data_IF_539023524953
#
_entry.id   IF_539023524953
#
_cell.length_a   1.000
_cell.length_b   1.000
_cell.length_c   1.000
_cell.angle_alpha   90.00
_cell.angle_beta   90.00
_cell.angle_gamma   90.00
#
_symmetry.space_group_name_H-M   'P 1'
#
loop_
_entity.id
_entity.type
_entity.pdbx_description
1 polymer ?
#
# COMPACT_ATOMS: atom_id res chain seq x y z
N UNK A 1 19.64 28.50 13.64
CA UNK A 1 18.76 27.33 13.36
C UNK A 1 17.74 26.99 14.00
N UNK A 2 17.01 26.68 13.07
CA UNK A 2 15.67 26.55 13.55
C UNK A 2 15.12 24.79 14.07
N UNK A 3 14.20 25.09 15.07
CA UNK A 3 14.57 23.77 15.47
C UNK A 3 13.63 22.55 14.82
N UNK A 4 12.48 22.93 13.99
CA UNK A 4 12.12 22.19 13.34
C UNK A 4 12.57 21.59 11.96
N UNK A 5 13.32 22.16 11.59
CA UNK A 5 14.60 21.55 10.69
C UNK A 5 15.38 20.70 11.72
N UNK A 6 15.65 21.16 12.77
CA UNK A 6 16.67 20.42 13.53
C UNK A 6 16.22 18.90 13.88
N UNK A 7 14.92 19.01 14.21
CA UNK A 7 14.52 17.58 14.18
C UNK A 7 14.08 16.89 12.41
N UNK A 8 13.82 17.75 11.57
CA UNK A 8 13.27 16.53 10.50
C UNK A 8 15.33 16.14 10.13
N UNK A 9 16.37 16.94 10.11
CA UNK A 9 17.70 16.35 9.62
C UNK A 9 17.65 15.27 10.97
N UNK A 10 17.78 15.08 12.05
CA UNK A 10 18.05 14.52 13.01
C UNK A 10 16.67 12.65 12.79
N UNK A 11 15.83 12.97 12.12
CA UNK A 11 14.37 12.36 11.49
C UNK A 11 15.15 11.45 10.68
N UNK A 12 16.14 12.50 10.04
CA UNK A 12 16.71 11.66 8.49
C UNK A 12 17.75 10.55 8.93
N UNK A 13 18.80 11.33 9.62
CA UNK A 13 19.85 11.03 10.45
C UNK A 13 19.67 9.56 10.81
N UNK A 14 18.55 9.21 11.91
CA UNK A 14 18.09 8.12 12.07
C UNK A 14 17.84 7.09 11.18
N UNK A 15 17.06 7.35 10.28
CA UNK A 15 16.31 6.62 9.26
C UNK A 15 17.53 5.80 8.18
N UNK A 16 18.44 7.12 8.06
CA UNK A 16 19.91 6.24 7.82
C UNK A 16 20.73 5.50 8.05
N UNK A 17 20.71 5.77 9.83
CA UNK A 17 21.30 4.60 10.63
C UNK A 17 20.93 3.45 10.97
N UNK A 18 19.55 3.51 10.81
CA UNK A 18 18.49 2.32 11.09
C UNK A 18 18.34 1.71 9.92
N UNK A 19 19.17 2.04 8.51
CA UNK A 19 18.81 1.23 7.13
C UNK A 19 20.52 0.95 7.00
N UNK A 20 21.51 1.60 7.95
CA UNK A 20 22.71 1.21 7.31
C UNK A 20 22.82 0.06 8.72
N UNK A 21 22.52 -0.29 9.95
CA UNK A 21 22.94 -0.79 11.05
C UNK A 21 22.10 -2.63 10.47
N UNK A 22 21.02 -2.30 10.01
CA UNK A 22 20.17 -2.98 9.12
C UNK A 22 20.98 -4.26 8.36
N UNK A 23 21.59 -3.32 7.71
CA UNK A 23 22.34 -4.07 6.43
C UNK A 23 23.56 -4.69 6.75
N UNK A 24 24.08 -3.81 7.59
CA UNK A 24 25.27 -4.72 8.04
C UNK A 24 25.31 -5.94 9.13
N UNK A 25 23.97 -5.77 9.69
CA UNK A 25 23.54 -7.35 10.17
C UNK A 25 23.22 -8.21 9.08
N UNK A 26 22.99 -7.97 8.30
CA UNK A 26 22.77 -9.32 7.11
C UNK A 26 24.30 -9.48 6.60
N UNK A 27 25.03 -8.78 6.38
CA UNK A 27 26.66 -8.93 6.08
C UNK A 27 26.97 -9.82 7.10
N UNK A 28 26.42 -9.79 7.91
CA UNK A 28 27.54 -10.86 9.65
C UNK A 28 26.80 -12.44 9.10
N UNK A 29 28.21 -13.17 9.36
CA UNK A 29 27.41 -14.66 9.06
C UNK A 29 26.95 -15.38 10.77
N UNK A 30 26.20 -16.26 10.06
CA UNK A 30 25.21 -16.69 11.21
C UNK A 30 25.85 -17.49 12.46
N UNK A 31 25.58 -17.00 13.14
CA UNK A 31 25.81 -17.43 15.00
C UNK A 31 26.77 -16.26 15.25
N UNK A 32 27.77 -15.29 14.96
CA UNK A 32 27.89 -14.39 15.57
C UNK A 32 27.23 -13.01 16.29
N UNK A 33 25.93 -13.44 16.87
CA UNK A 33 25.39 -12.63 17.41
C UNK A 33 25.93 -11.84 18.82
N UNK A 34 27.04 -12.65 19.44
CA UNK A 34 27.84 -12.19 20.75
C UNK A 34 28.88 -11.97 20.14
N UNK A 35 29.49 -11.36 19.02
CA UNK A 35 30.50 -10.28 18.43
C UNK A 35 30.52 -9.28 19.52
N UNK A 36 31.28 -8.13 19.06
CA UNK A 36 31.44 -7.12 19.79
C UNK A 36 30.31 -5.58 18.83
N UNK A 37 30.96 -6.12 17.44
CA UNK A 37 30.20 -5.64 16.43
C UNK A 37 28.98 -5.81 16.26
N UNK A 38 28.49 -7.23 16.66
CA UNK A 38 26.79 -7.13 16.51
C UNK A 38 25.96 -6.87 17.72
N UNK A 39 26.58 -6.42 18.86
CA UNK A 39 26.89 -5.73 20.18
C UNK A 39 26.26 -4.22 19.73
N UNK A 40 27.27 -3.61 19.54
CA UNK A 40 27.87 -2.73 18.94
C UNK A 40 25.76 -1.89 18.40
N UNK A 41 25.80 -2.63 16.90
CA UNK A 41 24.72 -2.47 15.86
C UNK A 41 23.79 -2.72 16.78
N UNK A 42 23.18 -3.36 17.69
CA UNK A 42 21.90 -3.71 18.68
C UNK A 42 21.80 -1.83 19.56
N UNK A 43 23.17 -1.83 20.34
CA UNK A 43 23.07 -0.31 21.16
C UNK A 43 22.34 0.72 20.08
N UNK A 44 23.03 0.76 18.58
CA UNK A 44 23.00 1.73 17.76
C UNK A 44 21.03 2.06 17.59
N UNK A 45 20.63 0.91 17.56
CA UNK A 45 19.43 0.78 17.10
C UNK A 45 18.25 0.52 18.18
N UNK A 46 18.95 0.74 19.67
CA UNK A 46 18.33 1.36 20.57
C UNK A 46 18.20 2.52 20.52
N UNK A 47 19.66 3.39 20.89
CA UNK A 47 19.74 4.77 20.36
C UNK A 47 18.88 5.52 19.36
N UNK A 48 18.78 4.76 18.29
CA UNK A 48 18.09 5.23 17.38
C UNK A 48 16.42 5.28 17.72
N UNK A 49 15.78 3.92 18.66
CA UNK A 49 14.91 4.03 18.83
C UNK A 49 14.34 5.39 19.68
N UNK A 50 15.45 5.58 20.53
CA UNK A 50 15.51 6.43 22.06
C UNK A 50 15.21 7.98 21.83
N UNK A 51 16.21 8.42 20.29
CA UNK A 51 15.85 9.37 19.89
C UNK A 51 15.18 9.84 19.19
N UNK A 52 14.57 9.02 18.05
CA UNK A 52 13.13 8.50 17.68
C UNK A 52 11.93 9.35 18.68
N UNK A 53 11.73 8.63 20.00
CA UNK A 53 10.94 9.29 21.15
C UNK A 53 11.04 10.29 21.46
N UNK A 54 12.43 11.06 21.93
CA UNK A 54 11.95 12.33 21.95
C UNK A 54 11.89 13.60 20.82
N UNK A 55 12.26 13.21 19.43
CA UNK A 55 11.75 13.69 18.34
C UNK A 55 10.32 14.00 18.81
N UNK A 56 9.44 13.03 18.94
CA UNK A 56 8.06 12.71 19.37
C UNK A 56 7.52 13.80 20.11
N UNK A 57 8.53 13.48 21.03
CA UNK A 57 7.83 14.65 22.26
C UNK A 57 7.89 15.95 21.73
N UNK A 58 9.47 16.52 21.34
CA UNK A 58 9.69 17.21 20.61
C UNK A 58 8.64 18.29 19.90
N UNK A 59 8.22 17.76 18.85
CA UNK A 59 7.36 17.55 18.17
C UNK A 59 5.80 17.83 18.45
N UNK A 60 5.86 17.58 19.54
CA UNK A 60 3.78 17.52 19.92
C UNK A 60 4.02 19.15 20.69
N UNK A 61 5.07 19.37 20.83
CA UNK A 61 4.93 20.72 21.42
C UNK A 61 5.71 21.91 21.23
N UNK A 62 5.79 21.31 19.94
CA UNK A 62 6.47 22.82 18.48
C UNK A 62 4.84 23.32 18.05
N UNK A 63 5.02 24.87 17.92
CA UNK A 63 3.79 26.03 16.98
C UNK A 63 4.11 25.41 15.69
N UNK A 64 2.74 25.20 15.48
CA UNK A 64 1.78 24.83 14.33
C UNK A 64 1.07 23.77 14.04
N UNK A 65 0.08 23.43 15.63
CA UNK A 65 -0.77 22.50 15.51
C UNK A 65 -1.90 23.61 16.82
N UNK A 66 -3.27 23.52 16.59
CA UNK A 66 -4.38 24.20 17.26
C UNK A 66 -4.53 23.67 18.32
N UNK A 67 -3.70 22.20 18.84
CA UNK A 67 -4.11 22.18 20.26
C UNK A 67 -3.47 22.68 21.67
N UNK A 68 -4.34 22.61 23.09
CA UNK A 68 -4.83 23.23 24.31
C UNK A 68 -3.07 23.56 24.75
N UNK A 69 -2.28 24.13 25.40
CA UNK A 69 -1.05 24.02 25.46
C UNK A 69 0.03 24.10 24.65
N UNK A 70 0.03 24.35 23.35
CA UNK A 70 1.21 24.39 22.48
C UNK A 70 1.17 25.82 21.98
N UNK A 71 2.76 26.21 22.32
CA UNK A 71 3.18 27.43 22.35
C UNK A 71 2.96 28.30 21.03
N UNK A 72 2.55 29.60 21.00
CA UNK A 72 2.77 30.33 19.79
C UNK A 72 3.58 30.72 18.81
N UNK A 73 4.82 30.35 19.48
CA UNK A 73 6.45 30.40 19.13
C UNK A 73 7.34 30.10 20.60
N UNK A 74 8.63 29.67 19.63
CA UNK A 74 9.37 29.37 20.46
C UNK A 74 10.50 29.82 20.34
N UNK A 75 11.64 30.13 21.98
CA UNK A 75 12.59 31.01 21.71
C UNK A 75 13.53 30.31 23.06
N UNK A 76 14.87 30.08 22.43
CA UNK A 76 15.68 29.61 22.74
C UNK A 76 17.06 30.08 22.71
N UNK A 77 17.93 30.08 23.99
CA UNK A 77 19.71 31.13 23.54
C UNK A 77 20.36 30.25 22.61
N UNK A 78 21.47 30.99 22.78
CA UNK A 78 22.36 30.44 21.72
C UNK A 78 23.17 29.54 22.41
N UNK A 79 23.02 29.38 23.26
CA UNK A 79 24.07 27.69 23.93
C UNK A 79 23.34 26.94 23.89
N UNK A 80 21.70 27.08 23.70
CA UNK A 80 21.18 25.75 23.32
C UNK A 80 21.18 25.56 21.53
N UNK A 81 21.39 26.42 20.71
CA UNK A 81 21.36 26.43 19.25
C UNK A 81 22.99 25.79 18.67
N UNK A 82 23.58 26.20 19.96
CA UNK A 82 25.25 25.53 19.56
C UNK A 82 24.94 24.16 19.98
N UNK A 83 24.68 23.57 20.96
CA UNK A 83 24.67 22.32 21.72
C UNK A 83 23.49 21.30 20.65
N UNK A 84 22.70 21.68 20.22
CA UNK A 84 21.63 20.94 18.64
C UNK A 84 22.65 20.92 17.68
N UNK A 85 23.62 22.11 17.22
CA UNK A 85 24.18 22.03 16.19
C UNK A 85 25.21 21.01 16.60
N UNK A 86 25.86 20.81 17.80
CA UNK A 86 26.96 19.67 18.04
C UNK A 86 26.20 18.21 17.71
N UNK A 87 24.84 18.47 18.32
CA UNK A 87 24.15 17.30 17.70
C UNK A 87 24.11 16.42 16.67
N UNK A 88 23.83 17.72 15.58
CA UNK A 88 23.97 17.35 13.99
C UNK A 88 25.46 16.60 13.49
N UNK A 89 26.35 17.44 14.23
CA UNK A 89 27.74 17.12 13.82
C UNK A 89 27.83 15.25 14.33
N UNK A 90 27.65 15.08 15.72
CA UNK A 90 27.73 13.81 15.78
C UNK A 90 27.17 12.81 15.15
N UNK A 91 25.54 13.05 14.61
CA UNK A 91 24.57 12.48 14.13
C UNK A 91 25.17 12.40 12.58
N UNK A 92 26.00 13.18 12.20
CA UNK A 92 26.79 13.45 10.81
C UNK A 92 28.32 12.10 10.56
N UNK A 93 28.84 12.31 11.92
CA UNK A 93 29.76 11.25 11.93
C UNK A 93 29.48 10.45 12.31
N UNK A 94 28.26 9.89 12.96
CA UNK A 94 28.19 8.26 12.89
C UNK A 94 27.08 8.05 11.42
N UNK A 95 26.64 8.36 10.93
CA UNK A 95 26.15 8.35 9.38
C UNK A 95 27.24 8.02 8.75
N UNK A 96 28.27 8.93 8.67
CA UNK A 96 29.25 8.60 7.75
C UNK A 96 30.03 7.12 7.90
N UNK A 97 30.39 6.87 9.39
CA UNK A 97 31.08 5.80 9.51
C UNK A 97 30.13 4.85 9.47
N UNK A 98 29.02 4.20 9.80
CA UNK A 98 28.37 3.50 8.98
C UNK A 98 28.20 3.15 7.47
N UNK A 99 27.74 4.28 7.13
CA UNK A 99 28.07 4.45 5.81
C UNK A 99 28.96 4.11 4.57
N UNK A 100 30.32 4.42 5.38
CA UNK A 100 31.58 3.72 4.45
C UNK A 100 31.77 2.22 5.39
N UNK A 101 31.39 1.97 6.28
CA UNK A 101 31.99 0.51 6.68
C UNK A 101 30.85 -0.67 6.12
N UNK A 102 29.43 0.15 5.70
CA UNK A 102 28.76 -0.46 4.89
C UNK A 102 28.93 -0.72 3.15
N UNK A 103 29.28 0.73 2.36
CA UNK A 103 29.54 0.47 1.34
C UNK A 103 31.13 -0.59 1.49
N UNK A 104 32.00 -0.66 2.09
CA UNK A 104 32.74 -1.37 2.09
C UNK A 104 32.79 -3.01 2.48
N UNK A 105 31.96 -2.83 3.18
CA UNK A 105 30.84 -4.35 3.32
C UNK A 105 30.36 -5.09 2.10
N UNK A 106 29.39 -4.45 1.29
CA UNK A 106 29.02 -4.53 0.54
C UNK A 106 29.82 -5.19 -0.99
N UNK A 107 31.29 -4.10 -0.61
CA UNK A 107 32.29 -4.29 -2.09
C UNK A 107 32.73 -5.77 -1.80
N UNK A 108 33.03 -6.74 -0.18
CA UNK A 108 33.47 -7.65 -0.04
C UNK A 108 32.57 -8.27 -0.10
N UNK A 109 31.12 -8.33 0.15
CA UNK A 109 29.98 -9.74 -0.29
C UNK A 109 29.94 -9.75 -1.42
N UNK A 110 30.54 -8.99 -2.88
CA UNK A 110 29.75 -9.44 -3.93
C UNK A 110 30.73 -10.82 -4.45
N UNK A 111 32.08 -11.37 -3.67
CA UNK A 111 32.49 -12.42 -4.84
C UNK A 111 31.80 -13.24 -3.87
N UNK A 112 31.20 -13.47 -2.69
CA UNK A 112 30.82 -14.37 -1.52
C UNK A 112 29.34 -15.28 -2.29
N UNK A 113 29.16 -16.31 -2.25
CA UNK A 113 27.89 -16.92 -2.70
C UNK A 113 26.94 -16.72 -1.84
N UNK A 114 25.61 -16.39 -2.15
CA UNK A 114 24.05 -15.91 -1.39
C UNK A 114 24.44 -16.50 0.05
N UNK A 115 24.70 -17.35 0.40
CA UNK A 115 24.77 -18.39 2.12
C UNK A 115 26.18 -17.79 2.81
N UNK A 116 27.02 -17.50 2.32
CA UNK A 116 28.29 -17.38 2.90
C UNK A 116 28.16 -15.42 3.50
N UNK A 117 28.02 -15.24 4.49
CA UNK A 117 28.18 -13.76 5.58
C UNK A 117 29.71 -13.58 5.82
N UNK A 118 29.94 -12.26 5.96
CA UNK A 118 31.25 -11.38 6.17
C UNK A 118 31.69 -12.01 8.18
N UNK A 119 32.28 -12.36 8.65
CA UNK A 119 33.10 -12.47 9.98
C UNK A 119 33.22 -10.74 10.01
N UNK A 120 32.40 -10.90 11.28
CA UNK A 120 32.47 -9.74 12.14
C UNK A 120 33.67 -9.12 11.92
N UNK A 121 34.64 -9.89 12.53
CA UNK A 121 36.75 -8.90 12.80
C UNK A 121 36.66 -8.40 11.58
N UNK A 122 36.41 -8.94 10.19
CA UNK A 122 36.50 -8.07 9.03
C UNK A 122 36.03 -6.53 8.96
N UNK A 123 34.71 -6.92 9.45
CA UNK A 123 33.46 -5.26 9.39
C UNK A 123 34.37 -4.21 10.52
N UNK A 124 35.01 -5.45 11.20
CA UNK A 124 35.76 -4.41 12.60
C UNK A 124 36.92 -3.66 11.95
N UNK A 125 37.60 -4.20 11.27
CA UNK A 125 38.46 -3.54 10.75
C UNK A 125 38.65 -2.60 9.99
N UNK A 126 37.29 -2.67 9.22
CA UNK A 126 36.74 -1.36 8.56
C UNK A 126 35.95 -0.10 9.07
N UNK A 127 35.47 -0.82 10.28
CA UNK A 127 34.60 0.36 11.02
C UNK A 127 35.94 1.00 11.88
N UNK A 128 36.87 0.67 12.16
CA UNK A 128 38.21 0.97 12.99
C UNK A 128 38.74 2.24 11.69
N UNK A 129 39.05 1.38 10.37
CA UNK A 129 39.42 3.19 9.61
C UNK A 129 38.91 3.86 9.34
N UNK A 130 37.35 3.85 9.48
CA UNK A 130 35.99 4.49 8.86
C UNK A 130 36.39 5.48 10.28
N UNK A 131 36.14 5.21 11.36
CA UNK A 131 36.35 5.46 12.65
C UNK A 131 37.12 6.65 12.72
N UNK A 132 38.34 6.30 12.76
CA UNK A 132 39.44 7.24 12.71
C UNK A 132 39.50 8.16 11.40
N UNK A 133 39.32 7.85 10.71
CA UNK A 133 38.60 8.57 9.32
C UNK A 133 38.01 10.26 9.65
N UNK A 134 37.15 9.42 10.42
CA UNK A 134 36.26 10.97 10.52
C UNK A 134 36.44 11.27 11.51
N UNK A 135 36.31 10.40 12.97
CA UNK A 135 36.61 11.08 14.27
C UNK A 135 37.91 11.96 14.34
N UNK A 136 39.00 11.95 13.09
CA UNK A 136 40.28 12.57 13.22
C UNK A 136 41.30 11.67 14.37
N UNK A 137 40.77 10.94 15.19
CA UNK A 137 41.36 10.50 16.29
C UNK A 137 42.28 9.14 16.13
N UNK A 138 43.84 9.21 15.95
CA UNK A 138 44.34 7.87 15.47
C UNK A 138 44.80 6.97 16.96
N UNK A 139 43.76 5.57 17.15
CA UNK A 139 44.09 4.86 18.19
C UNK A 139 43.25 4.93 18.97
N UNK A 140 41.99 4.99 18.72
CA UNK A 140 40.74 4.83 19.47
C UNK A 140 39.96 4.57 18.85
N UNK A 141 39.03 3.59 19.64
CA UNK A 141 38.16 2.42 19.33
C UNK A 141 36.73 3.17 18.80
N UNK A 142 36.82 2.61 17.92
CA UNK A 142 35.27 3.45 17.13
C UNK A 142 33.95 2.87 17.69
N UNK A 143 33.68 2.00 18.73
CA UNK A 143 32.80 1.28 19.25
C UNK A 143 32.21 2.57 19.88
N UNK A 144 33.60 3.15 20.87
CA UNK A 144 32.97 3.82 22.30
C UNK A 144 32.93 5.06 21.56
N UNK A 145 33.63 5.94 20.42
CA UNK A 145 32.91 6.79 19.29
C UNK A 145 31.89 7.31 19.18
N UNK A 146 31.09 6.01 18.25
CA UNK A 146 29.91 5.65 18.02
C UNK A 146 28.95 5.86 19.31
N UNK A 147 28.93 4.72 20.55
CA UNK A 147 28.39 4.91 21.48
C UNK A 147 28.14 6.02 22.50
N UNK A 148 29.48 7.39 22.02
CA UNK A 148 29.62 8.37 22.84
C UNK A 148 28.83 9.31 22.23
N UNK A 149 29.05 9.61 20.72
CA UNK A 149 28.22 10.28 20.13
C UNK A 149 26.74 10.00 19.64
N UNK A 150 26.49 8.89 20.42
CA UNK A 150 24.53 8.47 20.91
C UNK A 150 24.23 9.13 21.46
N UNK A 151 25.28 8.65 22.60
CA UNK A 151 24.89 9.35 24.05
C UNK A 151 24.56 10.57 24.05
N UNK A 152 25.70 11.57 23.54
CA UNK A 152 25.72 12.75 23.70
C UNK A 152 23.87 13.38 22.60
N UNK A 153 23.88 12.60 22.11
CA UNK A 153 22.70 12.75 21.24
C UNK A 153 21.05 13.16 21.88
N UNK A 154 21.28 11.50 22.39
CA UNK A 154 20.47 11.24 23.52
C UNK A 154 20.39 11.72 24.97
N UNK A 155 21.11 12.19 25.52
CA UNK A 155 21.42 13.72 26.55
C UNK A 155 20.73 14.34 26.16
N UNK A 156 21.07 15.41 24.69
CA UNK A 156 20.53 16.47 24.46
C UNK A 156 19.08 16.60 24.11
N UNK A 157 19.02 15.83 23.36
CA UNK A 157 17.31 15.21 22.57
C UNK A 157 16.57 14.76 24.09
N UNK A 158 16.85 14.71 25.40
CA UNK A 158 15.93 14.16 26.13
C UNK A 158 16.02 15.74 26.74
N UNK A 159 17.04 16.46 26.80
CA UNK A 159 16.88 17.68 27.48
C UNK A 159 16.16 18.73 26.97
N UNK A 160 16.65 19.05 25.39
CA UNK A 160 15.15 19.55 24.81
C UNK A 160 13.88 18.96 25.08
N UNK A 161 13.49 17.71 25.10
CA UNK A 161 12.14 17.46 25.13
C UNK A 161 11.43 17.68 26.75
N UNK A 162 12.37 17.80 27.73
CA UNK A 162 12.07 18.27 29.24
C UNK A 162 11.82 19.59 29.21
N UNK A 163 12.95 20.40 28.91
CA UNK A 163 12.30 21.48 28.70
C UNK A 163 11.28 22.59 28.03
N UNK A 164 10.67 21.27 26.44
CA UNK A 164 9.91 21.86 25.83
C UNK A 164 8.82 21.02 26.80
N UNK A 165 8.50 20.40 27.41
CA UNK A 165 7.18 19.58 28.04
C UNK A 165 7.00 21.25 29.42
N UNK A 166 8.22 21.14 30.15
CA UNK A 166 8.15 22.06 30.84
C UNK A 166 7.80 23.31 30.56
N UNK A 167 7.89 24.08 29.37
CA UNK A 167 7.51 25.67 29.04
C UNK A 167 8.84 26.38 29.16
N UNK A 168 10.32 26.11 29.26
CA UNK A 168 11.20 26.79 29.63
C UNK A 168 11.28 27.58 28.34
N UNK A 169 10.84 27.15 26.81
CA UNK A 169 11.01 27.89 25.88
C UNK A 169 9.85 28.59 25.35
N UNK A 170 8.39 28.45 26.14
CA UNK A 170 7.14 28.94 25.82
C UNK A 170 7.45 30.59 25.30
N UNK A 171 7.44 31.11 24.35
CA UNK A 171 7.50 32.53 23.90
C UNK A 171 6.00 33.22 23.89
N UNK A 172 5.59 34.20 25.00
CA UNK A 172 4.40 35.14 24.14
C UNK A 172 4.61 36.20 22.97
N UNK A 173 4.45 35.47 21.77
CA UNK A 173 4.69 36.89 21.11
C UNK A 173 3.29 37.40 21.22
N UNK A 174 3.58 38.73 21.14
CA UNK A 174 1.42 39.56 21.03
C UNK A 174 1.69 39.74 19.52
N UNK A 175 0.43 38.59 19.95
CA UNK A 175 -0.29 38.26 18.82
C UNK A 175 -0.88 39.55 18.09
N UNK A 176 -0.58 40.27 16.71
CA UNK A 176 -1.27 41.41 16.02
C UNK A 176 -2.38 41.17 15.55
N UNK A 177 -3.21 41.55 16.61
CA UNK A 177 -4.61 41.68 16.36
C UNK A 177 -5.33 41.03 15.26
N UNK A 178 -4.89 41.50 13.92
CA UNK A 178 -4.88 40.99 12.33
C UNK A 178 -3.98 40.48 11.76
N UNK A 179 -3.65 38.90 12.20
CA UNK A 179 -2.60 38.58 11.50
C UNK A 179 -2.36 38.52 9.60
N UNK A 180 -1.52 39.12 9.05
CA UNK A 180 -1.74 39.54 7.59
C UNK A 180 -1.78 38.41 6.92
N UNK A 181 -2.66 38.73 5.76
CA UNK A 181 -3.30 37.98 4.93
C UNK A 181 -2.40 36.31 4.98
N UNK A 182 -0.78 36.54 4.71
CA UNK A 182 0.09 35.91 4.09
C UNK A 182 0.14 35.21 5.22
N UNK A 183 0.05 35.08 6.83
CA UNK A 183 0.30 34.61 7.62
C UNK A 183 -0.70 33.69 7.85
N UNK A 184 -2.16 34.26 7.45
CA UNK A 184 -3.34 33.48 7.67
C UNK A 184 -3.52 31.80 6.93
N UNK A 185 -3.01 32.70 5.45
CA UNK A 185 -2.97 31.77 4.25
C UNK A 185 -1.32 30.28 4.30
N UNK A 186 -0.30 31.03 5.27
CA UNK A 186 0.77 30.27 5.64
C UNK A 186 0.46 29.14 6.94
N UNK A 187 -0.91 29.50 7.50
CA UNK A 187 -1.24 28.69 9.16
C UNK A 187 -2.17 27.95 8.36
N UNK A 188 -3.28 28.36 7.44
CA UNK A 188 -3.66 27.44 6.88
C UNK A 188 -2.97 25.97 6.00
N UNK A 189 -1.91 26.69 5.14
CA UNK A 189 -1.15 25.60 4.77
C UNK A 189 -0.71 24.79 5.61
N UNK A 190 -0.08 25.07 6.95
CA UNK A 190 0.53 24.11 7.42
C UNK A 190 -0.41 23.46 8.55
N UNK A 191 -1.66 23.85 8.92
CA UNK A 191 -2.83 22.79 9.48
C UNK A 191 -3.11 21.63 8.25
N UNK A 192 -2.88 21.81 6.94
CA UNK A 192 -3.19 20.96 6.02
C UNK A 192 -2.19 19.82 5.60
N UNK A 193 -0.81 20.54 5.68
CA UNK A 193 0.38 19.66 5.64
C UNK A 193 0.08 18.94 7.06
N UNK A 194 -0.28 19.39 8.24
CA UNK A 194 -0.21 18.62 9.50
C UNK A 194 -1.21 17.55 9.51
N UNK A 195 -2.45 17.50 8.83
CA UNK A 195 -3.38 16.85 8.47
C UNK A 195 -2.75 15.85 7.61
N UNK A 196 -2.57 16.04 5.94
CA UNK A 196 -1.64 14.88 5.38
C UNK A 196 -0.58 14.42 6.14
N UNK A 197 0.30 14.81 6.89
CA UNK A 197 1.08 13.84 7.61
C UNK A 197 0.60 12.83 9.02
N UNK A 198 -0.84 13.61 9.45
CA UNK A 198 -1.53 12.80 10.21
C UNK A 198 -2.27 11.92 9.45
N UNK A 199 -2.96 12.16 8.62
CA UNK A 199 -3.74 10.72 7.82
C UNK A 199 -2.11 9.35 7.22
N UNK A 200 -1.09 10.42 6.77
CA UNK A 200 -0.02 9.66 6.42
C UNK A 200 0.61 7.82 7.64
N UNK A 201 0.13 8.94 8.86
CA UNK A 201 0.51 8.03 10.19
C UNK A 201 -0.47 6.70 10.15
N UNK A 202 -1.64 7.47 9.78
CA UNK A 202 -3.29 6.12 9.77
C UNK A 202 -2.94 5.06 8.75
N UNK A 203 -2.33 5.49 7.49
CA UNK A 203 -2.38 5.00 6.21
C UNK A 203 -0.88 3.97 6.67
N UNK A 204 0.54 4.30 7.27
CA UNK A 204 1.10 3.71 7.71
C UNK A 204 0.96 2.11 8.83
N UNK A 205 -0.18 2.76 9.86
CA UNK A 205 -0.87 1.87 10.49
C UNK A 205 -1.67 0.66 9.92
N UNK A 206 -2.33 0.88 8.93
CA UNK A 206 -3.15 0.49 7.89
C UNK A 206 -2.31 -0.71 7.19
N UNK A 207 -1.08 -0.25 6.93
CA UNK A 207 -0.39 -0.80 6.01
C UNK A 207 0.70 -2.43 7.08
N UNK A 208 0.72 -2.01 7.84
CA UNK A 208 1.05 -2.94 9.13
C UNK A 208 0.12 -4.11 9.65
N UNK A 209 -0.66 -3.29 9.53
CA UNK A 209 -2.13 -4.39 9.72
C UNK A 209 -1.93 -5.01 8.28
N UNK A 210 -1.96 -4.86 7.41
CA UNK A 210 -2.33 -5.46 5.71
C UNK A 210 -1.03 -6.27 6.03
N UNK A 211 0.33 -5.83 6.30
CA UNK A 211 1.34 -7.03 6.20
C UNK A 211 0.96 -8.30 7.46
N UNK A 212 0.51 -7.84 8.56
CA UNK A 212 0.36 -9.19 9.35
C UNK A 212 -0.95 -10.31 8.87
N UNK A 213 -1.92 -9.14 8.11
CA UNK A 213 -3.44 -10.20 7.98
C UNK A 213 -2.69 -11.13 6.64
N UNK A 214 -1.41 -10.66 6.29
CA UNK A 214 -1.02 -11.22 5.26
C UNK A 214 -0.54 -12.63 5.37
N UNK A 215 0.58 -12.19 6.33
CA UNK A 215 1.02 -13.40 6.86
C UNK A 215 0.50 -14.65 8.22
N UNK A 216 -0.58 -13.63 8.62
CA UNK A 216 -2.15 -14.51 9.05
C UNK A 216 -2.80 -15.52 7.61
N UNK A 217 -3.08 -14.90 6.91
CA UNK A 217 -3.67 -15.55 5.50
C UNK A 217 -2.26 -16.69 4.96
N UNK A 218 -1.41 -16.45 5.10
CA UNK A 218 -0.70 -17.20 4.52
C UNK A 218 -0.50 -18.81 5.35
N UNK A 219 -0.39 -18.30 6.49
CA UNK A 219 -0.14 -19.66 7.34
C UNK A 219 -1.72 -20.16 7.51
N UNK A 220 -2.84 -19.60 7.17
CA UNK A 220 -3.95 -20.08 7.83
C UNK A 220 -4.22 -20.91 6.16
N UNK A 221 -3.52 -20.68 4.79
CA UNK A 221 -3.15 -21.29 4.02
C UNK A 221 -2.81 -22.84 3.87
N UNK A 222 -1.72 -22.77 4.71
CA UNK A 222 -0.36 -23.99 4.85
C UNK A 222 -0.72 -24.57 5.73
N UNK A 223 -2.02 -24.36 6.74
CA UNK A 223 -2.98 -25.30 7.75
C UNK A 223 -4.36 -25.57 6.67
N UNK A 224 -4.93 -24.79 5.62
CA UNK A 224 -5.61 -25.54 5.24
C UNK A 224 -5.22 -26.40 4.25
N UNK A 225 -3.93 -26.68 3.61
CA UNK A 225 -3.59 -27.51 2.56
C UNK A 225 -3.13 -28.71 3.65
N UNK A 226 -2.70 -28.80 4.18
CA UNK A 226 -2.51 -29.61 5.00
C UNK A 226 -3.67 -30.52 5.76
N UNK A 227 -4.73 -29.50 6.41
CA UNK A 227 -5.99 -30.55 6.76
C UNK A 227 -6.42 -31.12 5.13
N UNK A 228 -6.69 -30.71 4.05
CA UNK A 228 -6.60 -31.62 2.65
C UNK A 228 -6.55 -32.46 2.50
N UNK A 229 -4.80 -32.54 2.96
CA UNK A 229 -3.85 -33.72 2.50
C UNK A 229 -4.27 -35.19 3.37
N UNK A 230 -4.43 -34.57 5.14
CA UNK A 230 -4.96 -35.43 5.67
C UNK A 230 -6.46 -35.55 5.25
N UNK A 231 -7.57 -34.97 4.94
CA UNK A 231 -9.07 -35.38 4.42
C UNK A 231 -8.88 -36.44 3.53
N UNK A 232 -8.29 -36.41 2.28
CA UNK A 232 -7.65 -37.38 1.12
C UNK A 232 -7.01 -38.29 1.60
N UNK A 233 -6.10 -38.73 2.55
CA UNK A 233 -5.66 -39.53 2.89
C UNK A 233 -6.73 -40.71 3.65
N UNK A 234 -7.88 -40.07 4.49
CA UNK A 234 -8.65 -40.75 5.25
C UNK A 234 -9.95 -41.27 4.03
N UNK A 235 -10.16 -40.08 3.30
CA UNK A 235 -11.07 -40.81 2.07
C UNK A 235 -10.23 -42.00 1.72
N UNK A 236 -8.88 -42.16 1.09
CA UNK A 236 -8.82 -43.48 0.70
C UNK A 236 -8.70 -44.67 1.27
N UNK A 237 -8.34 -44.63 2.60
CA UNK A 237 -8.68 -45.82 3.59
C UNK A 237 -9.91 -45.98 3.48
N UNK A 238 -10.88 -45.25 3.50
CA UNK A 238 -12.50 -44.96 3.46
C UNK A 238 -12.74 -46.00 2.41
N UNK A 239 -12.25 -45.80 1.19
CA UNK A 239 -12.27 -46.83 -0.08
C UNK A 239 -11.76 -48.34 0.28
N UNK A 240 -10.33 -47.92 0.25
CA UNK A 240 -9.60 -49.03 0.69
C UNK A 240 -10.83 -50.41 1.66
N UNK A 241 -10.89 -49.55 2.53
CA UNK A 241 -12.14 -50.16 4.09
C UNK A 241 -13.26 -50.94 2.73
N UNK A 242 -13.46 -50.25 2.46
CA UNK A 242 -15.32 -49.99 1.52
C UNK A 242 -14.90 -51.57 0.61
N UNK A 243 -14.12 -51.50 0.02
CA UNK A 243 -13.68 -52.59 -0.96
C UNK A 243 -12.95 -53.65 -0.31
N UNK A 244 -12.48 -53.74 0.73
CA UNK A 244 -11.96 -55.02 1.58
C UNK A 244 -13.13 -55.63 2.35
N UNK A 245 -13.86 -54.90 2.76
CA UNK A 245 -15.44 -55.44 3.15
C UNK A 245 -16.56 -55.76 1.98
N UNK A 246 -15.99 -55.00 0.75
CA UNK A 246 -17.65 -55.49 0.00
C UNK A 246 -16.57 -57.31 -0.74
N UNK A 247 -15.51 -57.40 -0.67
CA UNK A 247 -14.39 -58.52 -1.06
C UNK A 247 -14.67 -59.66 0.26
N UNK A 248 -15.27 -59.33 1.49
CA UNK A 248 -15.23 -59.95 2.55
C UNK A 248 -16.99 -60.46 1.95
N UNK A 249 -17.53 -60.03 1.82
CA UNK A 249 -19.25 -60.21 1.57
C UNK A 249 -18.74 -61.36 0.60
N UNK A 250 -18.49 -61.27 -0.33
CA UNK A 250 -18.36 -61.72 -1.83
C UNK A 250 -18.05 -63.05 -1.45
N UNK A 251 -16.89 -63.17 -0.77
CA UNK A 251 -16.32 -64.31 -0.02
C UNK A 251 -17.12 -65.24 0.50
N UNK A 252 -18.21 -64.41 1.14
CA UNK A 252 -19.16 -65.13 2.01
C UNK A 252 -20.13 -65.69 1.64
N UNK A 253 -20.25 -64.47 0.47
CA UNK A 253 -21.89 -65.39 -0.20
C UNK A 253 -21.63 -66.40 -1.08
N UNK A 254 -20.06 -66.84 -1.87
CA UNK A 254 -19.48 -68.31 -2.70
C UNK A 254 -20.08 -68.91 -1.73
N UNK A 255 -18.72 -69.02 -0.52
CA UNK A 255 -19.26 -70.14 0.29
C UNK A 255 -20.64 -70.20 0.92
N UNK A 256 -21.48 -68.90 1.23
CA UNK A 256 -22.80 -69.60 1.33
C UNK A 256 -23.43 -70.22 0.22
N UNK A 257 -23.55 -69.59 -1.00
CA UNK A 257 -23.69 -70.20 -2.02
C UNK A 257 -23.22 -71.84 -2.54
N UNK A 258 -22.04 -71.93 -2.36
CA UNK A 258 -21.03 -73.69 -2.53
C UNK A 258 -22.00 -74.75 -1.39
N UNK A 259 -22.08 -73.97 -0.06
CA UNK A 259 -22.54 -75.10 0.69
C UNK A 259 -24.30 -74.93 0.66
N UNK A 260 -24.77 -74.02 0.11
CA UNK A 260 -26.33 -74.67 -0.20
C UNK A 260 -26.66 -75.32 -1.15
N UNK A 261 -25.67 -75.41 -2.60
CA UNK A 261 -25.58 -76.41 -3.27
C UNK A 261 -25.02 -77.39 -2.98
N UNK A 262 -24.09 -77.83 -1.80
CA UNK A 262 -23.74 -79.17 -1.44
C UNK A 262 -24.73 -80.21 -0.76
N UNK A 263 -25.63 -79.19 0.48
CA UNK A 263 -27.05 -79.10 1.41
C UNK A 263 -28.48 -79.73 0.33
N UNK A 264 -27.86 -79.03 -1.11
CA UNK A 264 -29.29 -79.93 -1.88
C UNK A 264 -28.71 -81.27 -2.37
N UNK A 265 -27.89 -80.86 -2.88
CA UNK A 265 -27.17 -82.35 -3.49
C UNK A 265 -27.21 -83.76 -2.95
N UNK A 266 -27.09 -83.36 -1.04
CA UNK A 266 -27.28 -84.33 -0.28
C UNK A 266 -28.71 -84.55 0.05
N UNK A 267 -29.90 -83.89 0.14
CA UNK A 267 -30.79 -84.23 -0.03
C UNK A 267 -31.14 -84.65 -1.15
N UNK A 268 -30.98 -84.28 -2.30
CA UNK A 268 -31.56 -85.33 -3.51
C UNK A 268 -30.65 -86.56 -3.21
N UNK A 269 -29.66 -86.80 -2.94
CA UNK A 269 -28.93 -87.63 -2.42
C UNK A 269 -29.86 -88.62 -1.27
N UNK A 270 -29.86 -88.31 -0.62
CA UNK A 270 -31.03 -88.96 0.51
C UNK A 270 -32.50 -89.44 -0.16
N UNK A 271 -33.06 -88.63 -1.05
CA UNK A 271 -34.37 -88.84 -1.68
C UNK A 271 -34.17 -89.84 -2.40
N UNK A 272 -33.11 -89.92 -3.06
CA UNK A 272 -32.92 -91.07 -3.99
C UNK A 272 -32.81 -92.34 -3.68
N UNK A 273 -31.97 -92.61 -2.33
CA UNK A 273 -31.79 -93.63 -1.52
C UNK A 273 -32.87 -93.89 -0.49
N UNK A 274 -33.70 -92.95 0.00
CA UNK A 274 -35.21 -93.14 0.19
C UNK A 274 -36.00 -93.85 -0.44
N UNK A 275 -36.04 -93.23 -1.73
CA UNK A 275 -36.88 -93.75 -3.15
C UNK A 275 -36.63 -95.46 -3.16
N UNK A 276 -34.82 -95.29 -3.50
CA UNK A 276 -34.55 -96.86 -3.67
C UNK A 276 -34.85 -97.88 -2.74
N UNK A 277 -34.74 -97.58 -1.40
CA UNK A 277 -35.06 -98.31 -0.23
C UNK A 277 -36.81 -98.38 0.08
N UNK A 278 -37.38 -97.46 -0.83
CA UNK A 278 -39.38 -97.62 -0.93
C UNK A 278 -39.08 -98.70 -2.21
N UNK A 279 -38.95 -98.59 -2.86
CA UNK A 279 -38.51 -100.07 -4.28
C UNK A 279 -38.32 -100.87 -3.58
N UNK A 280 -37.61 -101.56 -2.86
CA UNK A 280 -36.93 -102.52 -2.24
C UNK A 280 -38.00 -102.84 -1.83
N UNK A 281 -38.44 -101.92 -0.81
CA UNK A 281 -39.76 -102.31 0.25
C UNK A 281 -40.85 -103.12 -0.31
N UNK A 282 -41.20 -102.11 -1.56
CA UNK A 282 -42.27 -102.80 -2.55
C UNK A 282 -42.19 -104.16 -3.41
N UNK A 283 -40.90 -104.06 -3.93
CA UNK A 283 -40.93 -105.52 -4.34
C UNK A 283 -40.66 -106.45 -3.14
N UNK A 284 -40.20 -106.22 -2.33
CA UNK A 284 -39.88 -107.64 -1.38
C UNK A 284 -41.56 -107.88 -0.99
N UNK A 285 -42.27 -107.01 -0.46
CA UNK A 285 -43.85 -106.81 -0.53
C UNK A 285 -44.20 -107.83 -1.45
N UNK A 286 -43.84 -107.28 -2.93
CA UNK A 286 -44.48 -108.36 -3.90
C UNK A 286 -43.93 -109.52 -4.17
N UNK A 287 -43.31 -109.75 -3.97
CA UNK A 287 -42.39 -111.48 -3.78
C UNK A 287 -42.94 -112.03 -2.53
N UNK A 288 -43.06 -111.21 -1.40
CA UNK A 288 -43.93 -112.01 0.24
C UNK A 288 -45.47 -112.42 -0.50
N UNK A 289 -46.00 -111.70 -1.66
CA UNK A 289 -47.57 -111.78 -2.06
C UNK A 289 -47.08 -112.63 -3.27
N UNK A 290 -46.30 -112.82 -4.32
CA UNK A 290 -46.16 -113.63 -5.15
C UNK A 290 -45.86 -115.38 -4.13
N UNK A 291 -44.99 -115.17 -3.61
CA UNK A 291 -44.82 -116.49 -2.87
C UNK A 291 -45.86 -116.89 -2.15
N UNK A 292 -46.57 -115.98 -1.47
CA UNK A 292 -48.11 -116.34 -0.77
C UNK A 292 -49.02 -116.97 -1.95
N UNK A 293 -48.99 -116.51 -3.07
CA UNK A 293 -49.91 -116.64 -3.97
C UNK A 293 -48.93 -118.39 -4.92
N UNK A 294 -47.94 -118.57 -5.04
CA UNK A 294 -47.29 -119.49 -5.39
C UNK A 294 -47.39 -120.54 -4.61
N UNK A 295 -47.56 -120.40 -3.25
CA UNK A 295 -48.14 -121.58 -2.00
C UNK A 295 -49.60 -121.73 -2.43
N UNK A 296 -50.49 -120.63 -2.49
CA UNK A 296 -51.69 -120.60 -3.38
C UNK A 296 -52.08 -121.13 -4.56
N UNK A 297 -51.03 -121.17 -5.34
CA UNK A 297 -50.94 -121.57 -6.90
C UNK A 297 -50.14 -122.64 -7.16
N UNK A 298 -49.04 -123.20 -6.37
CA UNK A 298 -48.66 -124.92 -6.53
C UNK A 298 -50.11 -125.80 -6.29
N UNK A 299 -51.26 -125.21 -5.96
CA UNK A 299 -52.83 -126.33 -5.92
C UNK A 299 -53.30 -125.86 -7.34
N UNK A 300 -52.71 -125.52 -8.38
CA UNK A 300 -53.68 -125.83 -9.33
C UNK A 300 -52.68 -125.26 -10.54
N UNK A 301 -52.04 -126.41 -11.35
CA UNK A 301 -51.53 -126.06 -12.80
C UNK A 301 -51.44 -125.56 -13.90
N UNK A 302 -50.46 -125.06 -14.51
CA UNK A 302 -50.36 -125.21 -15.81
C UNK A 302 -50.41 -124.20 -17.30
N UNK A 303 -49.57 -123.94 -18.15
CA UNK A 303 -50.15 -123.61 -19.47
C UNK A 303 -49.47 -122.49 -19.90
N UNK A 304 -48.41 -122.63 -20.70
CA UNK A 304 -47.69 -121.87 -22.40
C UNK A 304 -48.32 -120.36 -22.86
N UNK A 305 -47.03 -119.86 -23.07
CA UNK A 305 -46.94 -119.99 -24.93
C UNK A 305 -46.74 -118.18 -25.33
N UNK A 306 -45.57 -117.68 -25.51
CA UNK A 306 -44.74 -117.29 -26.19
C UNK A 306 -45.08 -115.92 -27.19
N UNK A 307 -43.96 -115.36 -27.32
CA UNK A 307 -42.93 -114.53 -28.67
C UNK A 307 -43.76 -113.01 -28.05
N UNK A 308 -42.46 -111.97 -28.84
CA UNK A 308 -42.34 -111.08 -29.79
C UNK A 308 -41.96 -109.75 -29.24
N UNK A 309 -40.64 -109.51 -29.79
CA UNK A 309 -39.54 -108.73 -30.46
C UNK A 309 -39.84 -106.71 -30.45
N UNK A 310 -39.06 -105.70 -29.88
CA UNK A 310 -38.34 -104.91 -30.65
C UNK A 310 -38.47 -103.39 -29.92
N UNK A 311 -37.51 -102.87 -29.50
CA UNK A 311 -36.83 -101.23 -29.46
C UNK A 311 -37.30 -100.27 -30.69
N UNK A 312 -37.01 -98.80 -30.77
CA UNK A 312 -36.14 -97.90 -30.02
C UNK A 312 -36.49 -96.61 -29.97
N UNK A 313 -35.50 -95.51 -29.43
CA UNK A 313 -34.79 -94.55 -29.77
C UNK A 313 -35.55 -92.96 -29.73
N UNK A 314 -35.30 -91.98 -29.43
CA UNK A 314 -34.01 -90.93 -29.84
C UNK A 314 -34.47 -89.87 -28.97
N UNK A 315 -32.62 -89.06 -29.23
CA UNK A 315 -32.46 -87.41 -29.00
C UNK A 315 -33.05 -86.67 -28.09
N UNK A 316 -32.19 -85.67 -27.79
CA UNK A 316 -31.01 -84.32 -28.17
C UNK A 316 -31.02 -83.19 -27.85
N UNK A 317 -29.92 -82.85 -27.01
CA UNK A 317 -28.80 -82.12 -27.52
C UNK A 317 -29.42 -80.42 -27.82
N UNK A 318 -28.87 -79.14 -27.20
CA UNK A 318 -27.55 -78.66 -26.10
C UNK A 318 -27.78 -76.81 -26.55
N UNK A 319 -27.35 -75.78 -26.05
CA UNK A 319 -26.73 -74.60 -25.68
C UNK A 319 -26.60 -73.55 -26.94
N UNK A 320 -26.60 -72.56 -26.75
CA UNK A 320 -25.50 -71.75 -27.22
C UNK A 320 -25.86 -69.63 -27.38
N UNK A 321 -24.83 -69.22 -26.86
CA UNK A 321 -24.60 -67.74 -26.55
C UNK A 321 -24.50 -67.03 -27.26
N UNK A 322 -24.53 -65.28 -26.85
CA UNK A 322 -23.88 -64.18 -27.05
C UNK A 322 -23.47 -63.26 -28.23
N UNK A 323 -22.67 -62.27 -27.74
CA UNK A 323 -22.81 -60.31 -28.04
C UNK A 323 -22.22 -59.92 -29.57
N UNK A 324 -22.32 -59.33 -29.74
CA UNK A 324 -20.96 -57.90 -29.71
C UNK A 324 -21.24 -56.17 -30.92
N UNK A 325 -20.79 -55.19 -30.00
CA UNK A 325 -20.20 -54.05 -31.08
C UNK A 325 -20.91 -52.99 -31.52
N UNK A 326 -19.98 -51.72 -31.06
CA UNK A 326 -19.65 -50.20 -32.02
C UNK A 326 -19.95 -48.92 -32.06
N UNK A 327 -18.94 -48.22 -32.52
CA UNK A 327 -18.25 -46.35 -32.30
C UNK A 327 -17.87 -45.84 -33.03
N UNK A 328 -17.92 -44.65 -33.75
CA UNK A 328 -16.77 -43.10 -33.98
C UNK A 328 -17.57 -42.20 -34.66
N UNK A 329 -16.43 -41.08 -34.02
CA UNK A 329 -16.22 -40.02 -35.06
C UNK A 329 -16.24 -38.02 -35.48
N UNK A 330 -15.61 -37.41 -35.70
CA UNK A 330 -15.25 -36.22 -35.59
C UNK A 330 -14.26 -35.27 -36.65
N UNK A 331 -14.55 -34.00 -36.52
CA UNK A 331 -13.57 -33.15 -37.49
C UNK A 331 -13.89 -31.68 -38.08
N UNK A 332 -12.75 -31.32 -38.51
CA UNK A 332 -12.73 -29.78 -38.42
C UNK A 332 -11.61 -29.18 -39.60
N UNK A 333 -12.04 -27.61 -39.83
CA UNK A 333 -10.93 -26.76 -40.51
C UNK A 333 -11.21 -25.99 -41.49
N UNK A 334 -10.64 -24.55 -40.98
CA UNK A 334 -9.76 -23.77 -42.16
C UNK A 334 -10.28 -22.88 -42.93
N UNK A 335 -9.37 -21.11 -42.87
CA UNK A 335 -9.64 -19.83 -42.75
C UNK A 335 -9.09 -19.19 -44.56
N UNK A 336 -9.08 -18.49 -44.85
CA UNK A 336 -8.92 -17.47 -46.07
C UNK A 336 -8.68 -15.73 -46.28
N UNK A 337 -8.08 -15.30 -46.21
CA UNK A 337 -7.90 -13.75 -45.83
C UNK A 337 -8.20 -13.04 -47.06
N UNK A 338 -8.91 -11.68 -46.91
CA UNK A 338 -9.18 -10.91 -47.86
C UNK A 338 -8.27 -9.59 -48.42
N UNK A 339 -7.75 -8.56 -49.08
CA UNK A 339 -7.35 -7.59 -48.70
C UNK A 339 -8.95 -6.74 -49.23
N UNK A 340 -8.42 -5.35 -48.81
CA UNK A 340 -9.72 -4.33 -48.37
C UNK A 340 -9.06 -3.13 -49.13
N UNK A 341 -9.66 -2.49 -49.93
CA UNK A 341 -9.79 -1.46 -50.79
C UNK A 341 -10.47 -0.21 -50.05
N UNK A 342 -9.64 0.81 -49.78
CA UNK A 342 -10.37 1.78 -48.86
C UNK A 342 -11.19 2.35 -49.29
N UNK A 343 -12.80 2.30 -48.90
CA UNK A 343 -14.00 3.46 -49.83
C UNK A 343 -14.09 4.32 -49.54
N UNK A 344 -13.65 5.51 -50.02
CA UNK A 344 -13.91 7.19 -49.76
C UNK A 344 -14.78 7.39 -48.79
N UNK A 345 -16.42 6.69 -48.85
CA UNK A 345 -17.16 7.09 -47.74
C UNK A 345 -17.12 6.25 -46.42
N UNK A 346 -16.14 4.73 -46.18
CA UNK A 346 -15.30 4.44 -45.24
C UNK A 346 -14.56 5.78 -44.02
N UNK A 347 -13.48 6.58 -44.99
CA UNK A 347 -12.47 7.15 -45.01
C UNK A 347 -13.54 8.44 -44.13
N UNK A 348 -14.85 9.12 -44.93
CA UNK A 348 -15.14 10.46 -43.94
C UNK A 348 -16.06 9.57 -43.20
N UNK A 349 -16.38 8.55 -43.09
CA UNK A 349 -17.48 8.25 -41.77
C UNK A 349 -16.02 8.07 -40.52
N UNK A 350 -14.98 7.69 -40.82
CA UNK A 350 -14.16 7.72 -39.97
C UNK A 350 -13.46 8.88 -39.12
N UNK A 351 -13.69 9.98 -40.30
CA UNK A 351 -13.43 11.16 -39.99
C UNK A 351 -14.38 11.64 -38.85
N UNK A 352 -15.53 12.03 -39.18
CA UNK A 352 -17.01 11.81 -38.48
C UNK A 352 -16.77 11.46 -36.73
N UNK A 353 -16.74 10.19 -37.06
CA UNK A 353 -16.17 9.57 -35.62
C UNK A 353 -15.40 9.86 -35.25
N UNK A 354 -14.18 10.11 -35.11
CA UNK A 354 -12.94 10.62 -34.97
C UNK A 354 -13.23 11.84 -34.15
N UNK A 355 -13.81 13.03 -35.04
CA UNK A 355 -14.43 14.09 -34.13
C UNK A 355 -15.29 13.88 -33.23
N UNK A 356 -16.20 12.88 -33.26
CA UNK A 356 -17.76 12.74 -32.11
C UNK A 356 -16.62 12.08 -30.93
N UNK A 357 -15.81 11.27 -30.89
CA UNK A 357 -14.71 10.86 -30.00
C UNK A 357 -14.15 11.86 -29.42
N UNK A 358 -13.23 12.89 -30.29
CA UNK A 358 -13.06 13.87 -29.37
C UNK A 358 -13.61 14.81 -29.10
N UNK A 359 -14.93 14.99 -29.66
CA UNK A 359 -15.87 16.02 -28.24
C UNK A 359 -16.02 15.36 -27.07
N UNK A 360 -16.87 14.04 -27.39
CA UNK A 360 -17.22 13.16 -25.83
C UNK A 360 -15.81 13.19 -24.79
N UNK A 361 -14.42 13.17 -25.48
CA UNK A 361 -13.47 12.89 -24.55
C UNK A 361 -12.89 14.45 -24.07
N UNK A 362 -13.39 15.31 -24.96
CA UNK A 362 -13.40 17.27 -24.00
C UNK A 362 -14.47 17.52 -23.03
N UNK A 363 -15.84 16.90 -23.39
CA UNK A 363 -16.93 16.83 -22.34
C UNK A 363 -16.33 16.32 -21.02
N UNK A 364 -16.08 14.42 -21.48
CA UNK A 364 -15.52 13.79 -20.51
C UNK A 364 -14.41 14.47 -19.37
N UNK A 365 -13.31 15.30 -20.49
CA UNK A 365 -12.28 15.92 -19.16
C UNK A 365 -12.89 16.87 -18.85
N UNK A 366 -14.01 18.17 -19.41
CA UNK A 366 -14.86 18.80 -18.34
C UNK A 366 -15.46 18.87 -17.62
N UNK A 367 -16.31 17.65 -17.45
CA UNK A 367 -16.57 16.66 -16.33
C UNK A 367 -15.71 16.29 -15.23
N UNK A 368 -14.60 15.53 -15.43
CA UNK A 368 -13.47 15.56 -14.37
C UNK A 368 -12.98 16.47 -13.86
N UNK A 369 -12.58 17.59 -14.61
CA UNK A 369 -11.89 18.62 -14.39
C UNK A 369 -13.21 19.64 -13.54
N UNK A 370 -14.48 19.41 -13.67
CA UNK A 370 -15.45 20.29 -12.96
C UNK A 370 -14.98 20.78 -11.66
N UNK A 371 -14.73 20.03 -10.27
CA UNK A 371 -14.35 19.83 -9.10
C UNK A 371 -13.15 20.90 -9.07
N UNK A 372 -12.21 20.68 -9.34
CA UNK A 372 -10.77 21.20 -9.77
C UNK A 372 -11.02 22.56 -10.49
N UNK A 373 -11.85 22.96 -11.25
CA UNK A 373 -12.28 24.08 -11.84
C UNK A 373 -13.33 25.07 -10.81
N UNK A 374 -14.05 24.57 -10.10
CA UNK A 374 -14.63 25.32 -8.88
C UNK A 374 -14.00 25.70 -7.98
N UNK A 375 -13.06 24.54 -7.76
CA UNK A 375 -11.76 25.06 -6.55
C UNK A 375 -11.16 25.97 -6.83
N UNK A 376 -10.92 26.10 -8.39
CA UNK A 376 -10.07 27.04 -8.45
C UNK A 376 -10.70 28.74 -8.94
N UNK A 377 -12.12 28.58 -9.13
CA UNK A 377 -12.90 29.81 -9.82
C UNK A 377 -13.14 30.37 -8.10
N UNK A 378 -13.15 29.60 -7.04
CA UNK A 378 -13.63 29.36 -5.85
C UNK A 378 -12.41 30.99 -4.89
N UNK A 379 -11.68 30.97 -5.58
CA UNK A 379 -10.21 31.24 -4.87
C UNK A 379 -10.36 33.04 -5.58
N UNK A 380 -9.80 33.98 -4.75
CA UNK A 380 -10.37 35.60 -5.19
C UNK A 380 -9.54 35.92 -6.14
N UNK A 381 -9.67 36.73 -7.43
CA UNK A 381 -8.80 36.98 -8.12
C UNK A 381 -7.32 37.70 -8.48
N UNK A 382 -6.26 37.25 -8.52
CA UNK A 382 -5.12 37.87 -8.32
C UNK A 382 -5.14 39.22 -9.60
N UNK A 383 -5.40 40.66 -8.44
CA UNK A 383 -4.99 41.70 -9.62
C UNK A 383 -3.66 42.33 -8.86
N UNK A 384 -2.92 42.29 -10.07
CA UNK A 384 -1.12 42.79 -9.67
C UNK A 384 -1.56 43.90 -10.16
N UNK A 385 -0.65 45.04 -9.40
CA UNK A 385 -0.83 46.20 -9.24
C UNK A 385 0.05 46.39 -10.48
N UNK A 386 -0.14 47.58 -11.35
CA UNK A 386 1.11 47.77 -11.96
C UNK A 386 2.45 48.25 -12.39
N UNK A 387 3.48 47.64 -11.67
CA UNK A 387 4.63 48.40 -11.17
C UNK A 387 5.15 49.25 -11.73
N UNK A 388 5.75 50.58 -11.37
CA UNK A 388 6.47 51.44 -12.52
C UNK A 388 7.60 50.83 -13.35
N UNK A 389 6.99 50.88 -14.79
CA UNK A 389 8.12 50.77 -15.48
C UNK A 389 9.50 50.98 -14.97
N UNK A 390 10.69 50.13 -15.28
CA UNK A 390 11.77 50.48 -15.06
C UNK A 390 12.80 51.52 -16.15
N UNK A 391 11.57 51.98 -16.90
CA UNK A 391 11.71 53.16 -17.48
C UNK A 391 11.25 54.15 -17.30
N UNK A 392 11.57 55.08 -16.74
CA UNK A 392 11.14 56.14 -16.03
C UNK A 392 10.09 57.36 -16.72
N UNK A 393 8.82 56.62 -17.13
CA UNK A 393 7.63 57.08 -17.48
C UNK A 393 7.19 57.48 -16.56
N UNK A 394 6.39 58.84 -16.39
CA UNK A 394 5.78 59.65 -15.85
C UNK A 394 4.62 59.16 -15.27
N UNK A 395 4.29 58.78 -13.92
CA UNK A 395 3.03 58.22 -13.93
C UNK A 395 1.71 58.82 -14.56
N UNK A 396 0.52 58.08 -14.80
CA UNK A 396 -0.21 57.99 -15.49
C UNK A 396 -1.07 59.20 -14.79
N UNK A 397 -0.91 59.57 -13.67
CA UNK A 397 -1.09 60.60 -12.97
C UNK A 397 -0.96 62.24 -13.15
N UNK A 398 0.45 62.37 -13.37
CA UNK A 398 1.36 63.43 -13.81
C UNK A 398 0.91 63.71 -15.32
N UNK A 399 -0.16 63.07 -16.39
CA UNK A 399 -0.23 63.24 -17.33
C UNK A 399 -1.71 63.75 -17.96
N UNK A 400 -2.36 64.17 -16.70
CA UNK A 400 -3.70 64.23 -16.61
C UNK A 400 -3.96 65.65 -16.58
N UNK A 401 -4.75 66.18 -16.98
CA UNK A 401 -5.01 67.91 -17.21
C UNK A 401 -5.23 68.75 -16.24
N UNK A 402 -5.66 68.22 -15.35
CA UNK A 402 -6.27 68.53 -13.93
C UNK A 402 -4.73 68.69 -13.04
N UNK A 403 -3.66 67.50 -12.97
CA UNK A 403 -2.57 67.44 -12.37
C UNK A 403 -1.79 68.72 -12.97
N UNK A 404 -1.80 69.17 -14.19
CA UNK A 404 -1.27 70.18 -15.03
C UNK A 404 -1.46 71.33 -14.62
N UNK A 405 -2.90 71.51 -14.58
CA UNK A 405 -3.32 72.64 -13.56
C UNK A 405 -3.50 73.40 -12.22
N UNK A 406 -3.16 71.79 -11.75
CA UNK A 406 -2.75 72.36 -9.84
C UNK A 406 -1.55 72.86 -10.09
N UNK A 407 -0.75 71.95 -10.48
CA UNK A 407 0.92 72.62 -10.54
C UNK A 407 1.01 73.98 -11.28
N UNK A 408 0.40 74.23 -12.39
CA UNK A 408 0.66 75.69 -12.81
C UNK A 408 0.04 77.03 -11.94
N UNK A 409 -0.86 76.45 -11.48
CA UNK A 409 -1.40 77.14 -10.35
C UNK A 409 -0.87 77.62 -8.93
N UNK A 410 -0.22 76.14 -8.53
CA UNK A 410 0.50 76.11 -7.31
C UNK A 410 1.81 76.82 -7.74
N UNK A 411 2.98 77.02 -8.92
CA UNK A 411 4.21 77.87 -9.09
C UNK A 411 3.29 78.96 -9.02
N UNK A 412 2.07 79.57 -9.97
CA UNK A 412 1.58 80.69 -9.77
C UNK A 412 1.52 81.14 -8.19
N UNK A 413 1.20 80.33 -7.18
CA UNK A 413 0.95 81.04 -6.43
C UNK A 413 1.98 80.72 -5.04
N UNK A 414 3.11 80.41 -5.56
CA UNK A 414 4.38 80.27 -4.86
C UNK A 414 5.59 81.48 -5.24
N UNK A 415 5.19 81.93 -6.61
CA UNK A 415 5.97 83.81 -6.91
C UNK A 415 5.23 84.28 -6.82
N UNK A 416 3.93 84.25 -6.70
CA UNK A 416 3.54 85.56 -5.69
C UNK A 416 3.66 85.23 -4.64
N UNK A 417 4.09 83.98 -3.95
CA UNK A 417 4.17 84.70 -2.22
C UNK A 417 5.50 85.00 -2.13
N UNK A 418 6.34 84.71 -3.02
CA UNK A 418 8.28 84.79 -2.95
C UNK A 418 8.25 86.58 -3.14
N UNK A 419 7.57 87.24 -3.75
CA UNK A 419 7.57 88.14 -4.41
C UNK A 419 6.84 89.31 -4.32
N UNK A 420 6.11 89.63 -3.24
CA UNK A 420 5.64 89.91 -2.37
C UNK A 420 6.24 91.64 -2.02
N UNK A 421 5.84 92.88 -2.41
CA UNK A 421 6.35 93.64 -2.40
C UNK A 421 5.90 94.93 -1.59
N UNK A 422 6.36 95.99 -0.76
CA UNK A 422 6.08 96.90 0.22
C UNK A 422 5.27 97.81 -1.41
N UNK A 423 3.80 98.33 -0.59
CA UNK A 423 3.58 99.41 -1.78
C UNK A 423 3.70 100.85 -1.89
N UNK A 424 4.49 101.30 -3.13
CA UNK A 424 4.99 102.40 -3.22
C UNK A 424 4.48 103.82 -2.99
N UNK A 425 4.69 104.50 -1.62
CA UNK A 425 3.85 105.88 -1.79
C UNK A 425 4.59 107.33 -2.26
N UNK A 426 5.70 106.75 -3.21
CA UNK A 426 7.02 108.17 -3.12
C UNK A 426 5.87 108.50 -3.94
N UNK A 427 5.46 108.71 -4.51
CA UNK A 427 4.92 109.08 -6.10
C UNK A 427 5.30 109.04 -7.51
N UNK A 428 5.84 108.05 -7.03
CA UNK A 428 6.95 107.64 -8.60
C UNK A 428 6.00 106.87 -9.36
N UNK A 429 5.56 105.91 -8.95
CA UNK A 429 4.81 105.02 -9.78
C UNK A 429 3.65 105.50 -10.30
N UNK A 430 2.94 105.16 -11.54
CA UNK A 430 1.75 105.77 -12.71
C UNK A 430 1.01 105.67 -11.87
N UNK A 431 0.24 104.21 -10.96
CA UNK A 431 -0.42 103.81 -10.27
C UNK A 431 -1.11 104.38 -8.46
N UNK A 432 -1.99 104.75 -8.39
CA UNK A 432 -1.89 105.41 -7.07
C UNK A 432 -1.93 104.19 -6.07
N UNK A 433 -1.36 104.18 -4.48
CA UNK A 433 -0.92 103.55 -3.87
C UNK A 433 -2.21 102.61 -3.21
N UNK A 434 -3.72 103.03 -3.31
CA UNK A 434 -4.45 101.82 -3.19
C UNK A 434 -5.10 101.56 -4.36
N UNK A 435 -4.56 101.92 -5.41
CA UNK A 435 -4.68 101.00 -6.54
C UNK A 435 -3.68 99.79 -6.28
N UNK A 436 -2.44 100.14 -6.37
CA UNK A 436 -1.46 99.08 -6.50
C UNK A 436 -2.08 97.78 -5.23
N UNK A 437 -2.73 98.39 -3.81
CA UNK A 437 -3.42 97.32 -2.93
C UNK A 437 -4.23 96.45 -3.62
N UNK A 438 -5.42 97.37 -4.62
CA UNK A 438 -6.48 96.51 -4.47
C UNK A 438 -5.99 95.50 -5.62
N UNK A 439 -4.99 95.77 -6.57
CA UNK A 439 -4.61 95.31 -7.65
C UNK A 439 -3.99 94.07 -7.36
N UNK A 440 -3.02 93.70 -6.06
CA UNK A 440 -2.50 92.23 -5.71
C UNK A 440 -3.77 91.97 -4.98
N UNK A 441 -4.47 92.59 -3.93
CA UNK A 441 -6.11 92.00 -3.67
C UNK A 441 -7.17 91.09 -4.46
N UNK A 442 -7.22 91.59 -5.75
CA UNK A 442 -7.74 91.28 -7.05
C UNK A 442 -7.27 89.81 -7.76
N UNK A 443 -5.92 90.07 -7.90
CA UNK A 443 -5.18 88.93 -8.23
C UNK A 443 -5.50 87.46 -7.08
N UNK A 444 -5.28 87.86 -5.66
CA UNK A 444 -5.06 86.80 -4.91
C UNK A 444 -6.49 86.74 -4.81
N UNK A 445 -7.88 86.97 -4.73
CA UNK A 445 -9.36 87.10 -5.00
C UNK A 445 -9.59 85.86 -6.22
N UNK A 446 -9.02 86.38 -7.41
CA UNK A 446 -8.99 85.73 -8.80
C UNK A 446 -8.29 84.03 -8.66
N UNK A 447 -7.29 84.30 -7.89
CA UNK A 447 -6.64 83.09 -7.48
C UNK A 447 -7.25 81.80 -6.76
N UNK A 448 -7.88 82.57 -5.76
CA UNK A 448 -8.63 81.47 -4.97
C UNK A 448 -10.12 81.32 -5.38
N UNK A 449 -10.57 81.85 -6.51
CA UNK A 449 -11.68 81.64 -7.61
C UNK A 449 -11.11 80.42 -8.13
N UNK A 450 -10.01 80.50 -8.83
CA UNK A 450 -9.68 79.32 -9.93
C UNK A 450 -9.32 77.88 -8.81
N UNK A 451 -9.13 78.32 -7.69
CA UNK A 451 -8.23 77.49 -6.90
C UNK A 451 -9.70 76.83 -6.27
N UNK A 452 -10.84 77.47 -6.04
CA UNK A 452 -12.35 76.81 -5.57
C UNK A 452 -12.49 75.75 -6.88
N UNK A 453 -13.03 76.45 -7.77
CA UNK A 453 -13.31 75.72 -9.27
C UNK A 453 -12.12 74.77 -9.57
N UNK A 454 -11.05 74.58 -9.16
CA UNK A 454 -10.29 73.08 -9.34
C UNK A 454 -10.42 72.08 -8.15
N UNK A 455 -10.87 72.53 -6.96
CA UNK A 455 -11.51 71.66 -6.20
C UNK A 455 -12.61 70.56 -6.25
N UNK A 456 -13.69 71.16 -7.33
CA UNK A 456 -14.79 70.70 -7.53
C UNK A 456 -14.57 69.55 -8.70
N UNK A 457 -13.20 70.03 -9.34
CA UNK A 457 -13.22 68.76 -10.49
C UNK A 457 -12.11 67.84 -10.08
N UNK A 458 -11.66 67.96 -8.80
CA UNK A 458 -10.42 67.01 -7.84
C UNK A 458 -11.74 66.06 -7.22
#
# INVERSE_FOLDING_TARGET
MQLADHIRFTQSALDCMAVEVGRLRLFLHAGQEKADLAVLLKDLETSCSDIRQFCKKIRRRMPGTDAPGIPAALNFGQQVSDTLSDCRKHLTWVVAVLQEVAAAGAQMMSPLAEQDGLTAVKLEDVAFKAGEQIYGSQGANPYEYLRQSCSIVIATMNKMATAMQEGEYDSERPQSKNPPPVDVRAAALRAEITDAEGLGLKLEDRETVIKELKKSLKIKGEELSEANIRLSLLEKKLDSSSKDADERVEKIQTRLDETQTLLKKKEKEFEETMDALQADIDQLESEKAELKQRINSQSKMTVDGLRGSSQPGIASIITGAEEQKGAMMSGAGSSSGVQVIDSPLLTQQIHAQRLCIKHLKNDNNRMKAEKMRAQLAALPPLHVTKLPSRDGGRPEVLSSALYRKTEQLLETLLQMSANMKVVDITGKSPVTPGGQLLEQTARLQSLRDTLDRLRVKV
#
